data_IF_266213533890
#
_entry.id   IF_266213533890
#
_cell.length_a   1.000
_cell.length_b   1.000
_cell.length_c   1.000
_cell.angle_alpha   90.00
_cell.angle_beta   90.00
_cell.angle_gamma   90.00
#
_symmetry.space_group_name_H-M   'P 1'
#
loop_
_entity.id
_entity.type
_entity.pdbx_description
1 polymer ?
#
# COMPACT_ATOMS: atom_id res chain seq x y z
N UNK A 1 25.89 -3.62 -60.42
CA UNK A 1 25.77 -4.00 -61.52
C UNK A 1 25.87 -5.78 -61.83
N UNK A 2 24.16 -6.06 -60.72
CA UNK A 2 23.62 -7.48 -60.53
C UNK A 2 22.78 -7.63 -60.70
N UNK A 3 21.45 -7.92 -61.21
CA UNK A 3 20.61 -8.62 -61.66
C UNK A 3 19.57 -9.16 -60.56
N UNK A 4 18.52 -8.82 -60.31
CA UNK A 4 16.92 -9.57 -59.86
C UNK A 4 17.42 -11.48 -59.55
N UNK A 5 16.42 -11.25 -58.34
CA UNK A 5 15.30 -12.56 -58.68
C UNK A 5 14.33 -12.17 -57.15
N UNK A 6 13.63 -11.45 -57.72
CA UNK A 6 11.72 -12.14 -57.09
C UNK A 6 11.65 -13.45 -56.33
N UNK A 7 10.97 -13.58 -55.40
CA UNK A 7 10.05 -14.43 -54.85
C UNK A 7 8.96 -13.79 -54.27
N UNK A 8 7.96 -13.78 -54.71
CA UNK A 8 6.29 -13.60 -54.07
C UNK A 8 6.04 -14.38 -53.54
N UNK A 9 5.60 -13.37 -52.37
CA UNK A 9 4.18 -14.30 -51.43
C UNK A 9 3.03 -13.41 -51.29
N UNK A 10 1.67 -14.08 -51.41
CA UNK A 10 0.06 -13.05 -51.95
C UNK A 10 0.01 -12.81 -50.36
N UNK A 11 -0.74 -11.65 -50.95
CA UNK A 11 -1.99 -10.94 -50.42
C UNK A 11 -2.05 -9.67 -50.45
N UNK A 12 -2.33 -9.07 -51.29
CA UNK A 12 -2.27 -7.88 -51.91
C UNK A 12 -3.63 -7.41 -51.72
N UNK A 13 -4.27 -6.48 -51.15
CA UNK A 13 -5.49 -5.17 -51.62
C UNK A 13 -5.12 -3.95 -50.86
N UNK A 14 -4.62 -3.56 -51.89
CA UNK A 14 -4.25 -1.88 -51.66
C UNK A 14 -5.54 -1.33 -52.02
N UNK A 15 -6.39 -0.31 -51.85
CA UNK A 15 -7.23 0.91 -52.52
C UNK A 15 -7.62 1.68 -51.26
N UNK A 16 -6.30 3.09 -51.82
CA UNK A 16 -6.93 4.31 -52.16
C UNK A 16 -7.23 5.12 -50.89
N UNK A 17 -5.93 6.35 -50.51
CA UNK A 17 -5.76 7.73 -50.92
C UNK A 17 -7.23 8.48 -51.31
N UNK A 18 -7.73 9.08 -50.48
CA UNK A 18 -8.95 10.12 -51.06
C UNK A 18 -8.77 11.47 -49.78
N UNK A 19 -7.94 12.51 -50.22
CA UNK A 19 -8.11 13.34 -49.53
C UNK A 19 -9.09 14.33 -49.13
N UNK A 20 -10.05 14.67 -48.23
CA UNK A 20 -10.54 15.92 -48.09
C UNK A 20 -11.66 15.60 -47.14
N UNK A 21 -11.85 16.45 -45.88
CA UNK A 21 -13.08 16.42 -45.10
C UNK A 21 -12.64 16.97 -43.69
N UNK A 22 -12.18 18.29 -43.46
CA UNK A 22 -12.80 18.50 -41.63
C UNK A 22 -14.15 18.82 -41.48
N UNK A 23 -14.24 17.89 -40.39
CA UNK A 23 -15.42 18.41 -39.63
C UNK A 23 -15.03 17.84 -37.77
N UNK A 24 -14.88 18.36 -37.23
CA UNK A 24 -14.55 18.06 -35.82
C UNK A 24 -15.74 17.80 -34.96
N UNK A 25 -15.37 16.78 -34.21
CA UNK A 25 -16.53 16.48 -33.08
C UNK A 25 -15.24 15.28 -31.90
N UNK A 26 -14.57 16.57 -31.13
CA UNK A 26 -14.01 16.26 -30.38
C UNK A 26 -15.17 15.27 -29.22
N UNK A 27 -14.73 13.80 -29.25
CA UNK A 27 -15.00 12.82 -28.00
C UNK A 27 -14.00 13.18 -27.36
N UNK A 28 -14.44 13.54 -25.89
CA UNK A 28 -13.68 13.85 -24.68
C UNK A 28 -13.86 12.04 -23.89
N UNK A 29 -12.82 11.49 -24.36
CA UNK A 29 -12.99 9.71 -23.37
C UNK A 29 -12.62 10.49 -22.10
N UNK A 30 -14.29 10.11 -21.09
CA UNK A 30 -14.18 10.50 -19.76
C UNK A 30 -13.32 9.64 -18.97
N UNK A 31 -12.43 9.42 -18.99
CA UNK A 31 -11.85 9.05 -17.35
C UNK A 31 -12.34 9.10 -16.12
N UNK A 32 -13.75 8.28 -16.27
CA UNK A 32 -14.55 8.42 -14.96
C UNK A 32 -13.37 8.04 -13.95
N UNK A 33 -12.53 8.63 -13.13
CA UNK A 33 -12.09 7.88 -11.64
C UNK A 33 -12.77 7.38 -11.07
N UNK A 34 -12.75 6.46 -10.23
CA UNK A 34 -12.82 5.66 -9.18
C UNK A 34 -12.00 6.49 -7.97
N UNK A 35 -12.79 7.60 -7.87
CA UNK A 35 -12.41 8.77 -6.94
C UNK A 35 -11.62 7.87 -5.27
N UNK A 36 -10.93 7.05 -5.16
CA UNK A 36 -10.84 6.23 -3.83
C UNK A 36 -11.08 7.76 -2.66
N UNK A 37 -12.15 7.35 -2.30
CA UNK A 37 -12.76 8.70 -1.39
C UNK A 37 -11.42 9.03 -0.28
N UNK A 38 -11.33 10.31 -0.37
CA UNK A 38 -10.27 10.33 1.07
C UNK A 38 -10.87 10.35 2.36
N UNK A 39 -10.89 10.01 2.99
CA UNK A 39 -11.20 9.80 4.75
C UNK A 39 -12.57 8.53 4.95
N UNK A 40 -13.00 7.34 3.97
CA UNK A 40 -13.82 6.20 4.12
C UNK A 40 -13.78 5.79 5.22
N UNK A 41 -12.81 5.40 6.03
CA UNK A 41 -12.99 5.10 7.83
C UNK A 41 -13.86 6.07 8.52
N UNK A 42 -13.33 6.67 8.44
CA UNK A 42 -13.77 8.34 9.00
C UNK A 42 -15.11 8.34 8.94
N UNK A 43 -15.73 8.20 7.65
CA UNK A 43 -17.20 7.99 7.00
C UNK A 43 -17.85 7.38 7.60
N UNK A 44 -17.47 5.98 7.46
CA UNK A 44 -18.18 4.94 8.32
C UNK A 44 -18.40 5.22 9.58
N UNK A 45 -17.31 5.53 10.37
CA UNK A 45 -17.38 5.90 11.75
C UNK A 45 -18.61 6.89 12.27
N UNK A 46 -18.71 8.37 11.44
CA UNK A 46 -19.45 9.06 11.62
C UNK A 46 -21.50 8.43 10.98
N UNK A 47 -21.26 7.46 10.15
CA UNK A 47 -22.58 6.61 9.38
C UNK A 47 -22.71 5.64 10.67
N UNK A 48 -21.99 5.10 11.42
CA UNK A 48 -22.15 4.43 12.39
C UNK A 48 -22.83 5.39 13.81
N UNK A 49 -22.35 6.28 13.90
CA UNK A 49 -22.49 7.21 14.84
C UNK A 49 -24.30 7.92 14.64
N UNK A 50 -24.31 7.83 13.35
CA UNK A 50 -25.83 8.17 13.03
C UNK A 50 -27.11 6.80 12.86
N UNK A 51 -26.15 6.34 12.59
CA UNK A 51 -27.77 4.55 12.97
C UNK A 51 -27.50 4.56 14.66
N UNK A 52 -26.23 4.79 15.47
CA UNK A 52 -26.91 4.72 16.64
C UNK A 52 -27.77 5.42 17.25
N UNK A 53 -27.42 6.73 17.16
CA UNK A 53 -28.13 7.96 17.80
C UNK A 53 -29.89 8.04 16.99
N UNK A 54 -29.98 7.49 15.61
CA UNK A 54 -31.13 7.28 15.44
C UNK A 54 -31.93 5.56 15.97
N UNK A 55 -31.34 4.73 16.70
CA UNK A 55 -31.67 3.81 16.44
C UNK A 55 -32.12 4.06 18.25
N UNK A 56 -31.40 5.00 19.05
CA UNK A 56 -31.66 5.74 20.47
C UNK A 56 -32.84 5.97 20.35
N UNK A 57 -32.86 7.19 19.41
CA UNK A 57 -34.28 8.20 18.65
C UNK A 57 -35.32 7.12 18.68
N UNK A 58 -35.42 5.80 18.21
CA UNK A 58 -36.95 4.97 18.08
C UNK A 58 -37.07 5.07 16.10
N UNK A 59 -36.10 5.70 15.87
CA UNK A 59 -36.15 6.18 14.46
C UNK A 59 -35.75 4.86 13.51
N UNK A 60 -36.79 4.39 12.41
CA UNK A 60 -36.17 3.67 11.04
C UNK A 60 -35.58 4.51 10.30
N UNK A 61 -34.68 3.76 9.06
CA UNK A 61 -34.31 4.65 8.68
C UNK A 61 -35.57 5.17 7.63
N UNK A 62 -36.06 4.52 6.98
CA UNK A 62 -37.67 5.09 7.05
C UNK A 62 -38.27 5.95 7.26
N UNK A 63 -38.41 5.88 8.61
CA UNK A 63 -38.84 7.26 9.15
C UNK A 63 -38.14 8.34 9.63
N UNK A 64 -37.00 8.18 9.82
CA UNK A 64 -35.74 9.54 9.75
C UNK A 64 -35.61 10.28 8.31
N UNK A 65 -35.90 9.38 7.12
CA UNK A 65 -35.88 10.06 6.07
C UNK A 65 -37.18 10.39 5.72
N UNK A 66 -38.31 10.36 5.96
CA UNK A 66 -39.73 11.41 5.78
C UNK A 66 -39.52 12.67 6.54
N UNK A 67 -38.63 12.75 7.67
CA UNK A 67 -38.35 13.60 8.44
C UNK A 67 -37.39 14.87 7.80
N UNK A 68 -36.60 14.35 7.17
CA UNK A 68 -36.11 15.49 6.63
C UNK A 68 -36.22 15.27 4.53
N UNK A 69 -36.84 14.30 4.24
CA UNK A 69 -37.43 14.33 2.76
C UNK A 69 -36.35 14.01 1.74
N UNK A 70 -35.44 12.87 2.69
CA UNK A 70 -34.49 12.20 2.25
C UNK A 70 -34.85 10.44 2.12
N UNK A 71 -34.13 9.69 1.02
CA UNK A 71 -35.09 8.69 0.72
C UNK A 71 -34.11 7.55 1.78
N UNK A 72 -34.81 6.44 1.98
CA UNK A 72 -34.27 5.81 3.15
C UNK A 72 -33.08 4.63 2.75
N UNK A 73 -32.77 4.90 0.99
CA UNK A 73 -31.56 4.26 0.43
C UNK A 73 -30.80 5.54 1.20
N UNK A 74 -30.59 6.34 0.89
CA UNK A 74 -29.86 7.55 1.34
C UNK A 74 -29.53 7.54 2.50
N UNK A 75 -30.38 7.39 3.73
CA UNK A 75 -30.35 7.45 5.13
C UNK A 75 -28.78 6.00 4.94
N UNK A 76 -29.49 4.82 4.73
CA UNK A 76 -28.77 3.89 4.91
C UNK A 76 -27.19 4.18 4.21
N UNK A 77 -27.13 4.44 2.90
CA UNK A 77 -25.61 4.84 2.31
C UNK A 77 -25.13 6.08 2.89
N UNK A 78 -25.38 6.57 3.74
CA UNK A 78 -24.91 7.64 4.45
C UNK A 78 -24.15 6.59 5.83
N UNK A 79 -25.22 5.83 6.69
CA UNK A 79 -24.53 4.88 7.49
C UNK A 79 -23.62 3.92 7.06
N UNK A 80 -23.70 3.54 5.94
CA UNK A 80 -22.82 2.78 5.67
C UNK A 80 -21.27 3.04 5.37
N UNK A 81 -21.31 4.57 5.48
CA UNK A 81 -20.09 5.44 4.76
C UNK A 81 -19.75 5.57 3.22
N UNK A 82 -20.94 4.97 2.71
CA UNK A 82 -21.19 4.85 0.93
C UNK A 82 -21.59 6.66 0.72
N UNK A 83 -21.92 7.06 0.93
CA UNK A 83 -22.19 8.43 1.33
C UNK A 83 -21.97 9.62 2.46
N UNK A 84 -21.07 10.62 1.77
CA UNK A 84 -20.77 12.07 3.00
C UNK A 84 -22.15 12.45 3.17
N UNK A 85 -22.51 12.41 5.09
CA UNK A 85 -22.74 13.45 6.01
C UNK A 85 -22.94 14.67 5.08
N UNK A 86 -23.55 15.24 5.19
CA UNK A 86 -23.03 17.17 4.70
C UNK A 86 -23.72 17.81 6.26
N UNK A 87 -22.49 18.89 6.40
CA UNK A 87 -22.40 19.55 7.11
C UNK A 87 -24.32 20.49 7.59
N UNK A 88 -24.58 20.67 6.79
CA UNK A 88 -26.42 21.09 7.08
C UNK A 88 -27.07 20.17 7.45
N UNK A 89 -27.28 18.89 6.96
CA UNK A 89 -28.02 17.41 7.46
C UNK A 89 -27.25 17.38 8.62
N UNK A 90 -26.05 17.37 9.05
CA UNK A 90 -25.56 17.11 10.17
C UNK A 90 -26.21 17.69 11.38
N UNK A 91 -26.26 18.81 11.09
CA UNK A 91 -26.79 19.73 12.53
C UNK A 91 -28.12 19.89 12.05
N UNK A 92 -29.04 19.36 11.58
CA UNK A 92 -30.68 18.79 11.63
C UNK A 92 -30.57 17.75 12.12
N UNK A 93 -29.70 16.48 11.93
CA UNK A 93 -29.72 15.45 12.65
C UNK A 93 -29.00 15.63 14.23
N UNK A 94 -28.60 16.88 14.59
CA UNK A 94 -28.24 16.89 15.71
C UNK A 94 -28.95 17.09 16.60
N UNK A 95 -29.95 18.37 16.35
CA UNK A 95 -31.00 18.78 16.81
C UNK A 95 -32.51 17.54 16.49
N UNK A 96 -32.37 16.94 15.75
CA UNK A 96 -33.95 16.26 15.77
C UNK A 96 -33.40 14.56 16.67
N UNK A 97 -32.16 14.21 16.83
CA UNK A 97 -31.80 13.37 17.64
C UNK A 97 -31.50 13.59 19.17
N UNK A 98 -31.69 14.61 19.45
CA UNK A 98 -30.95 15.14 20.63
C UNK A 98 -29.16 14.69 20.97
N UNK A 99 -28.36 14.69 20.14
CA UNK A 99 -27.02 14.16 19.77
C UNK A 99 -25.92 15.27 20.89
N UNK A 100 -26.32 16.80 20.93
CA UNK A 100 -25.83 17.85 21.00
C UNK A 100 -24.68 17.71 20.53
N UNK A 101 -24.72 17.95 19.49
CA UNK A 101 -23.90 18.40 18.54
C UNK A 101 -22.44 17.36 18.09
N UNK A 102 -23.16 15.97 18.47
CA UNK A 102 -21.90 15.33 17.96
C UNK A 102 -21.74 14.64 16.51
N UNK A 103 -22.71 14.73 15.79
CA UNK A 103 -22.69 14.40 14.41
C UNK A 103 -21.68 15.56 13.61
N UNK A 104 -22.12 17.24 13.99
CA UNK A 104 -21.41 17.98 13.43
C UNK A 104 -19.92 18.12 14.10
N UNK A 105 -19.81 17.72 15.20
CA UNK A 105 -18.13 18.21 15.67
C UNK A 105 -17.88 17.04 15.33
N UNK A 106 -18.18 15.51 15.12
CA UNK A 106 -17.62 14.34 14.27
C UNK A 106 -17.38 15.08 12.77
N UNK A 107 -17.94 15.47 12.42
CA UNK A 107 -17.99 16.24 10.88
C UNK A 107 -16.75 17.39 10.62
N UNK A 108 -17.03 17.91 11.52
CA UNK A 108 -15.63 19.37 11.86
C UNK A 108 -14.31 18.99 12.26
N UNK A 109 -14.11 17.75 13.04
CA UNK A 109 -12.96 17.24 13.24
C UNK A 109 -12.25 16.12 12.57
N UNK A 110 -13.40 15.63 10.98
CA UNK A 110 -13.12 14.92 10.46
C UNK A 110 -11.82 15.30 9.66
N UNK A 111 -10.99 14.07 9.40
CA UNK A 111 -9.45 14.09 8.91
C UNK A 111 -10.09 14.19 7.42
N UNK A 112 -9.63 15.60 6.57
CA UNK A 112 -9.27 15.58 5.48
C UNK A 112 -8.84 13.64 4.68
N UNK A 113 -8.06 13.17 5.02
CA UNK A 113 -7.08 11.79 4.96
C UNK A 113 -6.82 11.20 6.58
N UNK A 114 -8.24 10.11 6.39
CA UNK A 114 -6.95 9.75 7.46
C UNK A 114 -6.29 9.60 8.22
N UNK A 115 -5.77 10.81 9.32
CA UNK A 115 -4.47 11.46 9.35
C UNK A 115 -3.98 10.34 10.45
N UNK A 116 -3.68 9.23 11.00
CA UNK A 116 -3.34 7.98 11.26
C UNK A 116 -4.02 7.44 11.37
N UNK A 117 -4.17 6.24 10.56
CA UNK A 117 -5.13 4.88 10.36
C UNK A 117 -4.79 3.94 11.70
N UNK A 118 -5.92 4.05 12.47
CA UNK A 118 -5.73 3.24 13.63
C UNK A 118 -4.93 1.53 13.26
N UNK A 119 -4.95 1.09 12.54
CA UNK A 119 -4.26 0.33 11.61
C UNK A 119 -2.59 0.23 11.69
N UNK A 120 -2.08 1.55 11.93
CA UNK A 120 -0.94 1.68 11.80
C UNK A 120 -0.45 0.82 13.11
N UNK A 121 -1.21 1.06 14.49
CA UNK A 121 -0.56 0.88 15.77
C UNK A 121 -1.06 -0.70 15.68
N UNK A 122 -2.19 -1.23 14.85
CA UNK A 122 -2.75 -2.27 14.76
C UNK A 122 -1.65 -3.02 14.03
N UNK A 123 -1.21 -2.72 13.22
CA UNK A 123 -0.22 -3.59 12.18
C UNK A 123 0.76 -3.70 12.66
N UNK A 124 1.62 -3.05 13.48
CA UNK A 124 2.51 -2.87 14.78
C UNK A 124 2.67 -4.02 15.37
N UNK A 125 1.13 -4.42 16.23
CA UNK A 125 1.10 -5.03 17.37
C UNK A 125 1.25 -6.33 16.82
N UNK A 126 0.30 -6.30 15.55
CA UNK A 126 -0.06 -7.94 14.48
C UNK A 126 1.41 -8.14 13.98
N UNK A 127 2.32 -7.32 13.99
CA UNK A 127 3.54 -7.56 13.33
C UNK A 127 4.30 -8.19 14.67
N UNK A 128 4.32 -8.07 15.71
CA UNK A 128 4.88 -8.58 16.69
C UNK A 128 4.58 -9.85 17.20
N UNK A 129 3.25 -10.06 16.71
CA UNK A 129 2.80 -11.38 17.35
C UNK A 129 2.78 -12.18 16.09
N UNK A 130 3.47 -12.23 14.73
CA UNK A 130 3.05 -12.88 13.93
C UNK A 130 3.66 -14.12 14.11
N UNK A 131 3.05 -15.10 13.25
CA UNK A 131 4.48 -16.15 12.89
C UNK A 131 5.29 -16.35 11.83
N UNK A 132 4.29 -15.48 10.71
CA UNK A 132 5.03 -15.60 9.39
C UNK A 132 5.09 -14.02 8.72
N UNK A 133 5.77 -13.95 8.31
CA UNK A 133 6.13 -12.56 7.60
C UNK A 133 6.44 -12.38 6.07
N UNK A 134 5.94 -11.90 5.01
CA UNK A 134 6.33 -11.63 3.73
C UNK A 134 6.34 -10.25 3.28
N UNK A 135 7.56 -9.70 2.95
CA UNK A 135 7.29 -8.33 2.77
C UNK A 135 8.06 -8.61 1.20
N UNK A 136 7.41 -7.89 0.13
CA UNK A 136 7.79 -6.99 -0.96
C UNK A 136 8.19 -5.34 -0.97
N UNK A 137 9.21 -5.31 -1.47
CA UNK A 137 10.16 -3.94 -1.38
C UNK A 137 10.12 -3.37 -2.18
N UNK A 138 10.02 -2.34 -3.02
CA UNK A 138 10.80 -1.82 -4.34
C UNK A 138 11.01 -0.52 -4.47
N UNK A 139 11.17 0.61 -2.76
CA UNK A 139 11.40 1.78 -3.11
C UNK A 139 12.63 1.81 -1.59
N UNK A 140 12.68 0.73 -1.00
CA UNK A 140 13.89 0.96 0.03
C UNK A 140 13.95 -0.82 0.67
N UNK A 141 15.32 -0.63 1.05
CA UNK A 141 15.56 -2.10 1.71
C UNK A 141 14.25 -2.12 2.98
N UNK A 142 13.58 -3.23 3.14
CA UNK A 142 12.71 -3.64 4.09
C UNK A 142 13.56 -3.09 5.62
N UNK A 143 12.57 -2.92 6.43
CA UNK A 143 12.40 -1.76 7.79
C UNK A 143 13.29 -2.87 8.64
N UNK A 144 13.17 -4.23 8.48
CA UNK A 144 13.49 -5.19 9.52
C UNK A 144 14.76 -5.72 9.10
N UNK A 145 15.35 -4.87 8.18
CA UNK A 145 16.91 -5.79 7.51
C UNK A 145 17.51 -4.30 7.25
N UNK A 146 17.14 -3.06 7.69
CA UNK A 146 18.16 -1.76 7.64
C UNK A 146 19.26 -1.64 8.87
N UNK A 147 20.52 -1.10 7.91
CA UNK A 147 21.69 -0.73 9.16
C UNK A 147 21.19 0.76 9.68
N UNK A 148 21.47 1.03 10.78
CA UNK A 148 21.29 2.01 11.85
C UNK A 148 21.30 3.41 10.51
N UNK A 149 22.29 3.48 9.62
CA UNK A 149 23.13 4.69 8.79
C UNK A 149 21.96 4.38 7.86
N UNK A 150 21.30 3.54 7.31
CA UNK A 150 20.07 3.31 6.11
C UNK A 150 19.01 3.86 6.25
N UNK A 151 18.81 3.51 8.10
CA UNK A 151 17.59 3.91 8.44
C UNK A 151 16.85 5.62 8.46
N UNK A 152 18.75 5.92 9.14
CA UNK A 152 18.87 7.56 9.29
C UNK A 152 18.76 7.84 7.71
N UNK A 153 19.17 7.68 6.60
CA UNK A 153 19.22 7.98 5.71
C UNK A 153 18.02 8.04 4.47
N UNK A 154 16.99 7.03 4.73
CA UNK A 154 15.59 6.95 4.96
C UNK A 154 14.73 8.12 5.83
N UNK A 155 14.88 8.48 6.77
CA UNK A 155 14.27 9.53 7.52
C UNK A 155 14.56 10.75 7.08
N UNK A 156 16.00 10.96 6.11
CA UNK A 156 16.49 12.14 6.34
C UNK A 156 15.62 12.42 4.49
N UNK A 157 15.40 11.68 4.02
CA UNK A 157 14.98 12.15 2.50
C UNK A 157 13.21 11.99 2.52
N UNK A 158 12.83 12.25 3.97
CA UNK A 158 11.43 12.26 3.92
C UNK A 158 10.66 13.95 3.70
N UNK A 159 9.70 14.06 3.04
CA UNK A 159 9.80 15.71 2.58
C UNK A 159 7.84 15.70 3.06
N UNK A 160 7.48 16.83 4.23
CA UNK A 160 8.99 18.20 4.22
C UNK A 160 9.68 17.54 5.51
N UNK A 161 10.37 18.09 5.62
CA UNK A 161 11.62 17.66 6.67
C UNK A 161 11.49 16.90 7.63
N UNK A 162 12.20 15.72 8.54
CA UNK A 162 11.60 16.01 9.85
C UNK A 162 13.59 16.59 10.48
N UNK A 163 13.15 17.17 11.67
CA UNK A 163 13.91 18.05 12.82
C UNK A 163 14.94 16.31 12.98
N UNK A 164 16.25 16.90 13.62
CA UNK A 164 17.77 15.87 13.61
C UNK A 164 17.09 14.93 14.93
N UNK A 165 16.00 15.46 15.74
CA UNK A 165 15.47 14.74 17.00
C UNK A 165 14.47 14.03 16.93
N UNK A 166 13.48 13.73 15.75
CA UNK A 166 12.53 13.25 15.51
C UNK A 166 13.12 12.32 14.73
N UNK A 167 14.48 12.29 13.63
CA UNK A 167 15.13 11.86 13.04
C UNK A 167 16.07 10.28 13.79
N UNK A 168 16.39 10.52 15.04
CA UNK A 168 16.81 9.92 15.88
C UNK A 168 16.06 9.15 16.12
N UNK A 169 14.53 9.50 16.95
CA UNK A 169 13.81 9.02 17.49
C UNK A 169 13.04 7.61 16.68
N UNK A 170 13.26 8.03 15.37
CA UNK A 170 12.58 7.05 14.71
C UNK A 170 13.47 5.87 13.92
N UNK A 171 14.46 6.02 13.90
CA UNK A 171 15.70 5.64 14.00
C UNK A 171 15.53 4.79 15.35
N UNK A 172 15.63 4.94 16.19
CA UNK A 172 15.78 4.36 17.81
C UNK A 172 14.12 3.16 17.55
N UNK A 173 12.93 3.69 16.79
CA UNK A 173 11.99 2.89 16.75
C UNK A 173 12.30 1.82 15.98
N UNK A 174 12.84 2.15 15.02
CA UNK A 174 13.18 1.32 13.58
C UNK A 174 14.06 0.38 14.27
N UNK A 175 14.62 0.24 14.53
CA UNK A 175 16.17 -0.45 15.26
C UNK A 175 15.29 -1.59 16.42
N UNK A 176 14.51 -0.87 17.59
CA UNK A 176 14.04 -1.72 18.64
C UNK A 176 13.17 -2.90 17.37
N UNK A 177 12.37 -2.06 16.87
CA UNK A 177 11.33 -3.14 15.86
C UNK A 177 12.34 -4.47 14.96
N UNK A 178 13.23 -4.15 14.80
CA UNK A 178 14.15 -5.13 14.13
C UNK A 178 14.12 -6.45 14.97
N UNK A 179 14.05 -6.39 16.24
CA UNK A 179 14.32 -7.42 17.58
C UNK A 179 13.23 -8.26 17.42
N UNK A 180 12.53 -8.12 16.56
CA UNK A 180 11.09 -9.29 16.18
C UNK A 180 12.12 -10.66 15.51
N UNK A 181 13.13 -10.63 14.31
CA UNK A 181 14.05 -11.20 14.20
C UNK A 181 14.69 -12.20 14.88
N UNK A 182 15.05 -11.71 16.05
CA UNK A 182 15.75 -12.27 17.12
C UNK A 182 15.41 -12.98 18.53
N UNK A 183 13.66 -12.51 18.66
CA UNK A 183 13.16 -13.35 19.69
C UNK A 183 13.57 -15.04 19.83
N UNK A 184 12.92 -15.17 20.71
CA UNK A 184 13.39 -16.66 21.08
C UNK A 184 12.52 -17.69 20.16
N UNK A 185 11.58 -17.65 19.56
CA UNK A 185 10.85 -17.97 18.27
C UNK A 185 10.27 -17.24 17.54
N UNK A 186 11.33 -16.73 16.03
CA UNK A 186 11.39 -16.00 15.31
C UNK A 186 9.94 -15.97 14.39
N UNK A 187 9.34 -15.62 13.99
CA UNK A 187 8.56 -15.81 12.59
C UNK A 187 9.20 -15.94 11.59
N UNK A 188 8.90 -16.96 10.56
CA UNK A 188 9.18 -16.99 9.54
C UNK A 188 9.28 -15.76 8.69
N UNK A 189 9.97 -15.60 8.24
CA UNK A 189 10.03 -14.22 7.13
C UNK A 189 10.35 -14.45 5.78
N UNK A 190 10.12 -14.15 5.08
CA UNK A 190 10.46 -14.50 3.73
C UNK A 190 10.66 -12.64 3.10
N UNK A 191 11.47 -11.75 2.12
CA UNK A 191 11.59 -11.20 1.68
C UNK A 191 11.92 -10.92 0.29
N UNK A 192 11.22 -10.18 -0.70
CA UNK A 192 11.47 -9.84 -1.98
C UNK A 192 11.72 -8.35 -2.47
N UNK A 193 13.45 -8.18 -2.55
CA UNK A 193 13.82 -6.98 -2.77
C UNK A 193 14.17 -6.57 -4.25
N UNK A 194 13.64 -5.51 -4.81
CA UNK A 194 13.66 -5.06 -6.20
C UNK A 194 15.57 -4.91 -6.34
N UNK A 195 16.40 -4.84 -7.14
CA UNK A 195 17.39 -5.17 -7.13
C UNK A 195 17.44 -3.63 -7.32
N UNK A 196 16.77 -2.45 -8.11
CA UNK A 196 16.79 -0.99 -7.88
C UNK A 196 17.10 -0.63 -6.43
N UNK A 197 16.44 -0.93 -5.54
CA UNK A 197 17.16 -0.47 -4.03
C UNK A 197 18.52 -0.49 -3.85
N UNK A 198 19.18 -1.25 -4.63
CA UNK A 198 20.67 -2.32 -4.41
C UNK A 198 21.41 -1.21 -5.16
N UNK A 199 21.19 -0.73 -6.19
CA UNK A 199 21.40 0.30 -7.16
C UNK A 199 21.89 2.28 -6.95
N UNK A 200 20.65 2.21 -5.92
CA UNK A 200 20.23 3.64 -5.44
C UNK A 200 21.50 4.68 -4.47
N UNK A 201 22.45 3.12 -4.16
CA UNK A 201 23.32 3.42 -2.87
C UNK A 201 23.07 5.02 -1.91
N UNK A 202 21.91 4.47 -1.30
CA UNK A 202 20.76 5.52 -0.34
C UNK A 202 21.85 5.63 0.76
N UNK A 203 22.05 6.96 1.19
CA UNK A 203 22.79 7.18 2.73
C UNK A 203 24.67 7.17 2.02
N UNK A 204 24.87 7.12 0.82
CA UNK A 204 26.21 7.16 0.35
C UNK A 204 26.83 5.80 0.58
N UNK A 205 28.44 5.90 0.04
CA UNK A 205 29.18 4.75 -0.05
C UNK A 205 29.36 3.85 1.28
N UNK A 206 29.27 4.46 2.32
CA UNK A 206 29.77 3.68 3.36
C UNK A 206 28.58 3.00 3.89
N UNK A 207 27.30 3.90 3.74
CA UNK A 207 26.22 2.99 4.65
C UNK A 207 25.46 1.95 3.56
N UNK A 208 25.71 2.63 2.12
CA UNK A 208 25.24 1.11 1.46
C UNK A 208 26.02 -0.06 1.41
N UNK A 209 27.64 0.01 1.39
CA UNK A 209 28.29 -1.10 1.90
C UNK A 209 28.01 -1.86 3.16
N UNK A 210 27.75 -1.07 4.35
CA UNK A 210 27.61 -1.84 5.57
C UNK A 210 25.88 -2.40 5.38
N UNK A 211 25.05 -1.91 4.55
CA UNK A 211 24.02 -1.98 4.57
C UNK A 211 23.68 -3.68 3.25
N UNK A 212 24.63 -3.46 2.36
CA UNK A 212 24.84 -4.93 1.44
C UNK A 212 25.36 -5.83 2.45
N UNK A 213 26.16 -5.87 2.86
CA UNK A 213 26.82 -6.71 4.36
C UNK A 213 25.97 -7.47 4.89
N UNK A 214 25.03 -6.58 5.59
CA UNK A 214 23.85 -6.94 6.83
C UNK A 214 22.92 -7.75 6.01
N UNK A 215 22.41 -7.38 4.49
CA UNK A 215 21.50 -7.98 3.75
C UNK A 215 22.34 -9.58 3.62
N UNK A 216 23.86 -9.53 3.33
CA UNK A 216 24.40 -10.95 3.50
C UNK A 216 24.37 -11.30 4.16
N UNK A 217 24.72 -11.02 5.47
CA UNK A 217 24.38 -11.76 6.72
C UNK A 217 23.08 -12.32 6.77
N UNK A 218 22.19 -11.70 6.64
CA UNK A 218 20.66 -12.04 6.81
C UNK A 218 20.77 -12.99 6.12
N UNK A 219 20.91 -13.15 4.66
CA UNK A 219 20.55 -14.35 3.43
C UNK A 219 20.79 -15.94 4.34
N UNK A 220 21.83 -15.76 5.36
CA UNK A 220 22.15 -17.10 5.86
C UNK A 220 21.86 -17.56 7.27
N UNK A 221 20.65 -16.56 7.75
CA UNK A 221 20.23 -16.84 8.54
C UNK A 221 19.08 -17.67 9.07
N UNK A 222 18.47 -18.69 9.68
CA UNK A 222 17.96 -19.75 9.67
C UNK A 222 16.35 -18.92 9.81
N UNK A 223 15.53 -18.67 8.78
CA UNK A 223 14.05 -18.69 9.35
C UNK A 223 14.03 -17.15 8.77
N UNK A 224 15.40 -17.02 7.75
CA UNK A 224 15.07 -15.79 6.62
C UNK A 224 15.29 -16.33 5.20
N UNK A 225 14.25 -15.76 4.14
CA UNK A 225 14.65 -15.75 3.03
C UNK A 225 14.48 -14.36 2.47
N UNK A 226 15.91 -14.60 2.07
CA UNK A 226 15.86 -13.09 1.24
C UNK A 226 16.14 -13.50 -0.15
N UNK A 227 15.23 -13.11 -1.07
CA UNK A 227 15.50 -13.10 -2.62
C UNK A 227 15.27 -11.76 -3.37
N UNK A 228 15.99 -11.41 -4.62
CA UNK A 228 16.37 -10.06 -5.14
C UNK A 228 15.87 -10.28 -6.28
N UNK A 229 14.61 -9.15 -6.59
CA UNK A 229 14.46 -9.14 -7.63
C UNK A 229 14.61 -8.82 -9.14
N UNK A 230 15.47 -9.32 -9.75
CA UNK A 230 16.40 -8.47 -10.85
C UNK A 230 16.00 -7.43 -11.69
N UNK A 231 16.52 -6.42 -11.87
CA UNK A 231 16.54 -5.56 -13.10
C UNK A 231 16.49 -6.43 -14.80
N UNK A 232 16.09 -5.67 -15.25
CA UNK A 232 15.53 -6.06 -17.16
C UNK A 232 14.55 -7.02 -17.14
N UNK A 233 13.94 -7.52 -16.17
CA UNK A 233 12.96 -8.54 -16.83
C UNK A 233 12.27 -7.37 -17.56
N UNK A 234 11.00 -7.84 -18.39
CA UNK A 234 10.24 -7.77 -19.36
C UNK A 234 8.61 -7.23 -18.66
N UNK A 235 8.38 -8.01 -17.89
CA UNK A 235 7.53 -8.14 -17.04
C UNK A 235 7.61 -8.34 -15.35
N UNK A 236 6.81 -8.24 -14.40
CA UNK A 236 6.92 -8.55 -13.05
C UNK A 236 5.77 -7.84 -12.07
N UNK A 237 5.81 -8.74 -11.15
CA UNK A 237 4.21 -8.23 -10.75
C UNK A 237 4.09 -7.67 -9.46
N UNK A 238 5.35 -6.75 -9.91
CA UNK A 238 5.61 -5.86 -8.57
C UNK A 238 5.36 -4.47 -8.64
N UNK A 239 4.45 -4.18 -9.96
CA UNK A 239 4.32 -2.67 -10.28
C UNK A 239 3.48 -1.79 -9.62
N UNK A 240 2.60 -2.39 -8.79
CA UNK A 240 1.47 -1.12 -7.60
C UNK A 240 2.20 -1.28 -6.35
N UNK A 241 3.29 -1.49 -6.36
CA UNK A 241 4.23 -1.03 -4.83
C UNK A 241 4.61 -1.74 -3.90
N UNK A 242 5.03 -1.44 -2.96
CA UNK A 242 5.51 -2.34 -1.73
C UNK A 242 4.44 -2.83 -0.98
N UNK A 243 4.51 -3.75 0.03
CA UNK A 243 3.41 -4.80 0.53
C UNK A 243 3.83 -5.95 1.59
N UNK A 244 3.45 -5.87 2.64
CA UNK A 244 3.47 -6.82 3.70
C UNK A 244 2.26 -8.06 4.09
N UNK A 245 2.71 -9.03 3.79
CA UNK A 245 1.53 -10.49 4.93
C UNK A 245 2.02 -10.63 5.46
N UNK A 246 1.12 -10.79 6.61
CA UNK A 246 1.47 -11.60 7.63
C UNK A 246 0.19 -12.52 8.08
N UNK A 247 0.80 -13.62 8.87
CA UNK A 247 -0.12 -14.87 9.44
C UNK A 247 -0.13 -14.37 10.84
N UNK A 248 -1.08 -14.53 11.78
CA UNK A 248 -0.94 -14.50 12.99
C UNK A 248 -0.90 -15.75 13.53
N UNK A 249 -0.98 -16.25 15.13
CA UNK A 249 -0.75 -17.21 15.86
C UNK A 249 -2.38 -18.00 15.45
N UNK A 250 -3.12 -17.97 15.13
CA UNK A 250 -5.02 -18.28 14.60
C UNK A 250 -4.87 -18.37 13.65
N UNK A 251 -4.31 -18.23 12.75
CA UNK A 251 -3.92 -18.21 11.35
C UNK A 251 -4.87 -17.17 10.44
N UNK A 252 -4.95 -16.29 10.78
CA UNK A 252 -5.52 -14.99 10.41
C UNK A 252 -4.69 -14.03 9.78
N UNK A 253 -4.95 -14.39 8.26
CA UNK A 253 -3.74 -13.62 7.61
C UNK A 253 -4.37 -12.35 7.03
N UNK A 254 -3.46 -11.08 7.41
CA UNK A 254 -3.25 -10.02 6.97
C UNK A 254 -2.59 -9.45 5.80
N UNK A 255 -2.82 -8.31 5.20
CA UNK A 255 -2.17 -7.43 4.30
C UNK A 255 -1.92 -6.36 5.22
N UNK A 256 -0.83 -5.82 4.31
CA UNK A 256 -0.43 -4.47 5.27
C UNK A 256 0.35 -3.37 3.69
N UNK A 257 -0.22 -2.79 3.18
CA UNK A 257 0.37 -1.56 2.17
C UNK A 257 0.99 0.12 2.45
N UNK A 258 1.76 0.97 2.61
CA UNK A 258 1.77 2.03 2.81
C UNK A 258 1.66 2.62 1.40
N UNK A 259 1.23 4.18 1.16
CA UNK A 259 1.32 5.06 0.29
C UNK A 259 1.78 6.29 0.77
N UNK A 260 2.13 7.39 0.25
CA UNK A 260 2.54 8.67 0.25
C UNK A 260 1.67 9.35 1.58
N UNK A 261 0.12 9.07 1.69
CA UNK A 261 -0.95 9.73 2.05
C UNK A 261 -1.60 9.17 3.33
N UNK A 262 -1.43 7.68 3.46
CA UNK A 262 -1.72 6.68 4.26
C UNK A 262 -1.19 5.57 4.35
N UNK A 263 -1.64 4.36 5.05
CA UNK A 263 -1.73 3.35 4.91
C UNK A 263 -3.27 2.05 5.03
N UNK A 264 -2.99 1.11 4.70
CA UNK A 264 -3.95 0.62 4.67
C UNK A 264 -3.67 -1.09 5.12
N UNK A 265 -4.33 -1.64 6.30
CA UNK A 265 -4.65 -2.88 6.49
C UNK A 265 -5.92 -3.91 6.49
N UNK A 266 -5.31 -5.01 5.87
CA UNK A 266 -6.26 -5.97 5.01
C UNK A 266 -6.50 -7.20 5.30
N UNK A 267 -8.04 -7.20 6.22
CA UNK A 267 -7.97 -8.71 6.59
C UNK A 267 -9.03 -9.22 5.92
N UNK A 268 -9.74 -8.87 4.88
CA UNK A 268 -10.48 -9.64 3.97
C UNK A 268 -10.04 -10.71 3.17
N UNK A 269 -10.28 -11.65 3.01
CA UNK A 269 -10.01 -12.81 2.47
C UNK A 269 -9.82 -12.79 1.24
N UNK A 270 -10.74 -11.92 0.57
CA UNK A 270 -10.47 -11.92 -1.48
C UNK A 270 -8.86 -11.25 -1.50
N UNK A 271 -9.18 -9.78 -0.66
CA UNK A 271 -7.78 -8.92 -0.87
C UNK A 271 -6.77 -9.35 -0.41
N UNK A 272 -6.35 -9.77 0.99
CA UNK A 272 -5.14 -10.70 0.83
C UNK A 272 -4.99 -11.77 0.10
N UNK A 273 -5.99 -12.45 -0.21
CA UNK A 273 -5.69 -13.62 -1.52
C UNK A 273 -5.02 -13.05 -2.80
N UNK A 274 -5.21 -12.15 -2.97
CA UNK A 274 -4.47 -11.27 -4.09
C UNK A 274 -3.40 -10.90 -4.26
N UNK A 275 -2.87 -10.18 -2.83
CA UNK A 275 -1.81 -10.08 -3.30
C UNK A 275 -1.01 -11.01 -2.12
N UNK A 276 -1.48 -11.87 -1.82
CA UNK A 276 -1.06 -13.64 -1.75
C UNK A 276 -0.13 -14.01 -2.89
N UNK A 277 -1.24 -14.46 -3.70
CA UNK A 277 -0.40 -14.70 -5.25
C UNK A 277 -0.09 -13.92 -6.09
N UNK A 278 0.35 -12.47 -5.90
CA UNK A 278 1.03 -11.53 -6.58
C UNK A 278 2.79 -11.40 -5.52
N UNK A 279 2.85 -11.92 -4.11
CA UNK A 279 3.79 -12.42 -3.68
C UNK A 279 4.66 -13.71 -4.32
N UNK A 280 3.75 -14.97 -4.46
CA UNK A 280 4.03 -15.91 -4.93
C UNK A 280 4.91 -15.91 -6.56
N UNK A 281 4.14 -15.16 -7.41
CA UNK A 281 4.66 -14.59 -8.49
C UNK A 281 6.20 -13.88 -8.24
N UNK A 282 6.49 -13.19 -7.57
CA UNK A 282 7.48 -12.34 -7.03
C UNK A 282 8.44 -13.35 -6.71
N UNK A 283 8.22 -14.01 -5.79
CA UNK A 283 9.21 -14.90 -5.55
C UNK A 283 9.92 -16.39 -6.51
N UNK A 284 8.86 -16.26 -7.52
CA UNK A 284 9.11 -17.29 -8.59
C UNK A 284 9.60 -16.36 -9.93
N UNK A 285 9.48 -14.74 -9.59
CA UNK A 285 10.73 -14.06 -10.69
C UNK A 285 11.68 -13.60 -10.06
N UNK A 286 11.70 -13.00 -8.88
CA UNK A 286 13.02 -13.46 -8.33
C UNK A 286 14.25 -14.43 -8.35
N UNK A 287 15.45 -13.69 -8.27
CA UNK A 287 16.78 -14.77 -8.08
C UNK A 287 16.43 -16.06 -6.75
N UNK A 288 16.67 -17.04 -6.80
CA UNK A 288 16.69 -17.78 -6.03
C UNK A 288 18.15 -17.45 -4.98
N UNK A 289 17.71 -18.33 -3.98
CA UNK A 289 18.41 -17.59 -2.69
C UNK A 289 20.20 -17.61 -2.90
N UNK A 290 20.40 -18.62 -3.36
CA UNK A 290 21.56 -19.14 -3.82
C UNK A 290 22.48 -17.96 -4.96
N UNK A 291 21.88 -17.43 -5.80
CA UNK A 291 21.86 -16.32 -6.87
C UNK A 291 22.25 -15.05 -6.58
N UNK A 292 20.84 -14.93 -4.89
CA UNK A 292 20.56 -13.88 -4.65
C UNK A 292 22.03 -13.65 -3.80
N UNK A 293 22.85 -14.28 -2.92
CA UNK A 293 24.12 -13.98 -1.92
C UNK A 293 24.91 -13.76 -3.50
N UNK A 294 25.25 -14.68 -4.51
CA UNK A 294 26.12 -13.93 -4.88
C UNK A 294 25.83 -12.98 -5.78
N UNK A 295 24.92 -12.46 -6.17
CA UNK A 295 24.44 -10.85 -6.42
C UNK A 295 25.27 -10.09 -4.84
N UNK A 296 24.87 -10.74 -3.92
CA UNK A 296 25.40 -9.72 -2.74
C UNK A 296 26.81 -9.36 -2.46
N UNK A 297 27.46 -10.40 -2.96
CA UNK A 297 28.78 -11.10 -2.80
C UNK A 297 29.59 -10.27 -3.64
N UNK A 298 29.49 -10.04 -4.84
CA UNK A 298 29.47 -9.54 -6.14
C UNK A 298 29.45 -7.68 -5.62
N UNK A 299 28.05 -7.31 -5.31
CA UNK A 299 28.07 -5.52 -4.79
C UNK A 299 29.12 -5.61 -3.98
N UNK A 300 29.67 -6.28 -2.66
CA UNK A 300 30.89 -6.25 -2.14
C UNK A 300 31.91 -6.00 -2.40
N UNK A 301 32.09 -6.29 -3.51
CA UNK A 301 33.50 -6.78 -4.47
C UNK A 301 34.12 -8.07 -4.21
N UNK A 302 33.49 -9.19 -3.50
CA UNK A 302 34.03 -10.38 -2.72
C UNK A 302 33.79 -11.70 -3.40
N UNK A 303 33.24 -11.54 -5.20
CA UNK A 303 33.40 -12.62 -6.03
C UNK A 303 34.22 -12.58 -6.75
#
# INVERSE_FOLDING_TARGET
MATLRQCAGPYGRSVRARDGGRTGVGGKFDLMGTTTRRNASAMKMVGALLALYRQAAGHTQRSLGERFVIGEQQIASIEQGRRPLKPDLAEQLDQLLDTKGALSIALSKMPEVDLVPLWAEEFLDREREAIAISVYDSLAVPGQLQTEGYARAVFRSRVPVYDEDEIELRVATRLERQEILHGKVPPTTSFVIWEAVLRDQLGGVDVYTEQVRKLRDCADMPGITLQILPLGRTSHAGLDGPFVLMETPEYQRLAYMETQRGSQLIADPDGVGILTQKYAMLRTQALNTEDTRDLLDRLLGEA
#
